data_IF_040801938250
#
_entry.id   IF_040801938250
#
_cell.length_a   1.000
_cell.length_b   1.000
_cell.length_c   1.000
_cell.angle_alpha   90.00
_cell.angle_beta   90.00
_cell.angle_gamma   90.00
#
_symmetry.space_group_name_H-M   'P 1'
#
loop_
_entity.id
_entity.type
_entity.pdbx_description
1 polymer ?
#
# COMPACT_ATOMS: atom_id res chain seq x y z
N UNK A 1 -12.00 -5.31 4.19
CA UNK A 1 -10.55 -4.55 4.04
C UNK A 1 -9.33 -5.04 3.31
N UNK A 2 -8.89 -5.32 2.40
CA UNK A 2 -7.16 -5.47 2.30
C UNK A 2 -6.65 -4.60 1.42
N UNK A 3 -5.27 -3.67 2.92
CA UNK A 3 -4.66 -2.53 2.07
C UNK A 3 -3.29 -3.36 1.61
N UNK A 4 -2.90 -2.93 0.87
CA UNK A 4 -1.43 -3.17 0.64
C UNK A 4 -0.42 -1.61 -0.22
N UNK A 5 0.75 -2.28 0.31
CA UNK A 5 1.75 -1.25 -0.28
C UNK A 5 3.11 -1.72 -1.19
N UNK A 6 2.86 -1.40 -2.47
CA UNK A 6 3.23 -1.53 -3.66
C UNK A 6 4.59 -0.84 -3.98
N UNK A 7 5.90 -1.07 -3.54
CA UNK A 7 6.95 -0.31 -3.34
C UNK A 7 8.24 -1.47 -4.04
N UNK A 8 9.04 -0.86 -4.83
CA UNK A 8 10.48 -1.55 -4.53
C UNK A 8 11.34 -1.13 -3.77
N UNK A 9 11.89 -2.35 -3.01
CA UNK A 9 12.87 -2.14 -2.40
C UNK A 9 14.21 -1.67 -2.14
N UNK A 10 14.50 -1.12 -3.57
CA UNK A 10 16.32 -0.75 -4.13
C UNK A 10 15.84 0.62 -4.52
N UNK A 11 15.27 1.52 -4.27
CA UNK A 11 14.82 2.69 -4.65
C UNK A 11 14.89 3.88 -3.45
N UNK A 12 14.85 4.83 -4.30
CA UNK A 12 15.17 6.42 -2.80
C UNK A 12 14.46 6.58 -1.87
N UNK A 13 13.26 6.50 -2.84
CA UNK A 13 12.27 6.07 -1.89
C UNK A 13 11.83 4.96 -0.58
N UNK A 14 12.20 3.86 -1.35
CA UNK A 14 11.86 2.49 0.09
C UNK A 14 12.66 2.50 1.51
N UNK A 15 12.80 4.22 1.60
CA UNK A 15 13.46 4.00 2.81
C UNK A 15 12.41 4.71 3.30
N UNK A 16 11.50 5.91 2.69
CA UNK A 16 10.58 6.42 3.36
C UNK A 16 9.51 5.59 3.16
N UNK A 17 9.14 4.71 3.28
CA UNK A 17 8.00 3.90 2.60
C UNK A 17 8.11 2.82 3.97
N UNK A 18 9.37 2.75 4.13
CA UNK A 18 9.63 1.54 5.36
C UNK A 18 9.60 2.35 6.91
N UNK A 19 9.72 3.84 7.04
CA UNK A 19 9.31 4.34 8.03
C UNK A 19 8.13 4.49 8.22
N UNK A 20 7.19 4.57 7.33
CA UNK A 20 5.69 4.66 7.24
C UNK A 20 5.68 3.66 7.76
N UNK A 21 5.61 2.30 7.33
CA UNK A 21 4.87 0.94 7.89
C UNK A 21 5.36 0.89 9.13
N UNK A 22 6.59 1.35 9.74
CA UNK A 22 6.48 1.07 10.68
C UNK A 22 5.80 1.66 12.12
N UNK A 23 6.02 3.15 11.36
CA UNK A 23 5.00 3.95 12.14
C UNK A 23 3.72 3.80 12.43
N UNK A 24 3.17 3.19 11.12
CA UNK A 24 1.63 2.73 11.44
C UNK A 24 1.40 1.79 11.92
N UNK A 25 2.37 0.70 11.75
CA UNK A 25 2.17 -0.52 12.92
C UNK A 25 2.30 0.43 14.34
N UNK A 26 3.17 1.36 14.67
CA UNK A 26 3.39 1.26 16.18
C UNK A 26 1.86 2.06 16.57
N UNK A 27 1.41 2.90 15.53
CA UNK A 27 -0.03 3.61 16.19
C UNK A 27 -0.81 3.46 16.23
N UNK A 28 -1.08 1.77 15.15
CA UNK A 28 -2.33 1.61 14.97
C UNK A 28 -2.92 0.15 15.38
N UNK A 29 -1.59 -0.56 15.92
CA UNK A 29 -1.36 -2.09 15.67
C UNK A 29 -1.74 -2.51 14.91
N UNK A 30 -1.93 -2.37 13.31
CA UNK A 30 -2.15 -3.04 12.40
C UNK A 30 -0.67 -3.28 11.12
N UNK A 31 -0.90 -4.27 10.92
CA UNK A 31 0.37 -4.38 9.69
C UNK A 31 -0.44 -4.38 8.08
N UNK A 32 0.50 -3.49 7.29
CA UNK A 32 -0.27 -3.83 5.91
C UNK A 32 1.02 -4.53 5.20
N UNK A 33 0.23 -5.32 4.08
CA UNK A 33 0.55 -5.87 3.69
C UNK A 33 1.60 -5.72 2.29
N UNK A 34 2.56 -6.00 1.92
CA UNK A 34 3.80 -5.24 1.17
C UNK A 34 4.03 -6.69 0.50
N UNK A 35 4.16 -5.77 -1.02
CA UNK A 35 3.98 -6.28 -2.80
C UNK A 35 5.36 -5.85 -3.02
N UNK A 36 5.83 -6.58 -3.98
CA UNK A 36 7.35 -5.96 -4.68
C UNK A 36 6.92 -6.49 -5.88
N UNK A 37 6.39 -5.31 -6.99
CA UNK A 37 6.05 -5.45 -7.99
C UNK A 37 6.77 -6.10 -9.40
N UNK A 38 8.36 -6.52 -8.77
CA UNK A 38 9.10 -7.49 -9.39
C UNK A 38 8.67 -8.99 -9.41
N UNK A 39 8.06 -8.90 -8.55
CA UNK A 39 7.88 -10.79 -8.45
C UNK A 39 6.47 -11.25 -9.38
N UNK A 40 6.99 -12.45 -9.56
CA UNK A 40 5.28 -12.71 -10.12
C UNK A 40 4.14 -12.20 -9.95
N UNK A 41 4.08 -12.42 -8.57
CA UNK A 41 2.85 -12.20 -8.05
C UNK A 41 2.20 -10.34 -7.92
N UNK A 42 3.70 -9.86 -7.81
CA UNK A 42 3.43 -8.40 -7.93
C UNK A 42 3.16 -7.53 -9.31
N UNK A 43 3.34 -8.10 -9.91
CA UNK A 43 3.03 -7.89 -11.63
C UNK A 43 2.16 -8.17 -12.14
N UNK A 44 1.06 -9.67 -11.39
CA UNK A 44 0.22 -10.00 -11.64
C UNK A 44 -1.01 -9.09 -10.86
N UNK A 45 -0.30 -8.15 -9.52
CA UNK A 45 -1.18 -7.43 -8.58
C UNK A 45 -1.56 -6.60 -9.70
N UNK A 46 -0.35 -5.67 -9.93
CA UNK A 46 -0.06 -4.26 -11.05
C UNK A 46 -1.15 -3.88 -11.86
N UNK A 47 -0.83 -5.29 -12.76
CA UNK A 47 -1.78 -5.61 -13.65
C UNK A 47 -3.21 -5.43 -13.93
N UNK A 48 -3.74 -6.42 -12.59
CA UNK A 48 -5.18 -6.31 -11.95
C UNK A 48 -5.51 -4.94 -11.89
N UNK A 49 -5.01 -4.05 -11.03
CA UNK A 49 -5.25 -2.56 -10.88
C UNK A 49 -4.90 -1.57 -11.33
N UNK A 50 -4.05 -1.64 -12.44
CA UNK A 50 -3.73 -0.51 -13.55
C UNK A 50 -2.68 0.06 -12.72
N UNK A 51 -2.11 -0.54 -11.89
CA UNK A 51 -0.63 0.41 -11.09
C UNK A 51 0.64 0.78 -11.86
N UNK A 52 0.81 1.90 -12.10
CA UNK A 52 1.72 2.10 -12.90
C UNK A 52 2.80 2.88 -12.40
N UNK A 53 2.26 3.80 -11.40
CA UNK A 53 3.47 4.17 -10.66
C UNK A 53 4.25 3.91 -8.75
N UNK A 54 5.10 4.15 -8.42
CA UNK A 54 4.92 3.46 -7.02
C UNK A 54 6.10 4.73 -5.90
N UNK A 55 5.91 4.34 -5.06
CA UNK A 55 4.98 3.75 -4.36
C UNK A 55 4.03 3.80 -4.14
N UNK A 56 2.79 2.93 -4.58
CA UNK A 56 1.39 2.77 -4.52
C UNK A 56 0.66 2.34 -3.29
N UNK A 57 -0.43 2.76 -2.71
CA UNK A 57 -1.22 2.57 -1.33
C UNK A 57 -2.56 2.15 -2.14
N UNK A 58 -3.19 1.22 -1.87
CA UNK A 58 -4.54 0.51 -2.27
C UNK A 58 -5.34 -0.20 -0.88
N UNK A 59 -6.47 0.20 -1.17
CA UNK A 59 -7.44 -0.43 -0.29
C UNK A 59 -8.67 -0.95 -1.14
N UNK A 60 -8.67 -2.55 -1.23
CA UNK A 60 -9.84 -2.48 -1.65
C UNK A 60 -10.93 -3.36 -1.02
N UNK A 61 -12.22 -3.51 -0.99
CA UNK A 61 -13.11 -4.45 -0.40
C UNK A 61 -12.72 -5.65 -0.24
N UNK A 62 -13.57 -6.42 0.26
CA UNK A 62 -13.30 -7.99 0.04
C UNK A 62 -13.94 -8.55 -0.85
N UNK A 63 -14.17 -7.70 -2.27
CA UNK A 63 -14.90 -8.53 -2.92
C UNK A 63 -14.02 -7.89 -4.74
N UNK A 64 -12.49 -7.41 -3.88
CA UNK A 64 -11.80 -6.85 -4.68
C UNK A 64 -11.71 -5.59 -5.47
N UNK A 65 -12.93 -5.17 -4.70
CA UNK A 65 -13.29 -3.77 -5.57
C UNK A 65 -12.46 -2.64 -4.69
N UNK A 66 -11.66 -1.62 -5.72
CA UNK A 66 -11.02 -0.21 -5.18
C UNK A 66 -11.94 0.71 -5.06
N UNK A 67 -11.05 0.64 -3.43
CA UNK A 67 -12.52 1.66 -2.16
C UNK A 67 -11.49 3.16 -2.35
N UNK A 68 -9.91 3.34 -2.45
CA UNK A 68 -8.95 4.06 -2.79
C UNK A 68 -7.65 3.83 -3.26
N UNK A 69 -6.77 4.34 -3.97
CA UNK A 69 -5.60 4.44 -4.06
C UNK A 69 -4.47 5.51 -4.22
N UNK A 70 -3.64 5.52 -3.54
CA UNK A 70 -2.82 6.39 -3.52
C UNK A 70 -1.44 6.21 -4.29
N UNK A 71 -0.92 6.98 -5.41
CA UNK A 71 -0.51 6.58 -6.42
C UNK A 71 0.68 7.84 -6.09
N UNK A 72 2.12 7.13 -6.13
CA UNK A 72 3.27 8.26 -6.04
C UNK A 72 3.22 8.77 -4.26
N UNK A 73 4.47 9.36 -4.50
CA UNK A 73 4.46 10.28 -3.22
C UNK A 73 3.69 12.19 -3.25
N UNK A 74 2.98 12.34 -2.42
CA UNK A 74 3.52 12.06 -0.92
C UNK A 74 2.76 11.04 -0.22
N UNK A 75 2.65 9.93 0.20
CA UNK A 75 2.17 8.78 1.00
C UNK A 75 1.19 9.49 1.40
N UNK A 76 -0.11 8.72 2.17
CA UNK A 76 -1.31 9.28 2.66
C UNK A 76 -0.50 9.55 3.78
N UNK A 77 -1.64 10.25 5.05
CA UNK A 77 -1.53 9.99 6.40
C UNK A 77 -1.65 9.05 7.03
N UNK A 78 -1.79 8.75 8.02
CA UNK A 78 -2.03 7.42 9.02
C UNK A 78 -3.02 7.47 9.04
N UNK A 79 -3.80 8.43 9.26
CA UNK A 79 -5.34 8.76 9.95
C UNK A 79 -5.73 8.87 8.60
N UNK A 80 -5.59 9.40 7.29
CA UNK A 80 -6.26 8.68 6.42
C UNK A 80 -6.43 7.54 5.94
N UNK A 81 -5.46 6.68 6.05
CA UNK A 81 -4.99 5.23 5.87
C UNK A 81 -5.74 4.33 6.65
N UNK A 82 -5.59 4.64 7.88
CA UNK A 82 -6.20 3.78 9.00
C UNK A 82 -7.66 3.75 8.88
N UNK A 83 -8.16 4.70 8.41
CA UNK A 83 -9.79 4.69 8.03
C UNK A 83 -10.28 3.68 7.54
N UNK A 84 -9.64 3.02 6.17
CA UNK A 84 -9.86 2.04 5.36
C UNK A 84 -9.26 0.90 5.99
N UNK A 85 -8.52 1.03 6.60
CA UNK A 85 -7.93 -0.32 7.72
C UNK A 85 -8.85 -1.01 8.80
N UNK A 86 -9.33 -0.08 9.38
CA UNK A 86 -10.63 -0.58 10.34
C UNK A 86 -12.26 -0.69 9.68
N UNK A 87 -12.55 -0.35 8.49
CA UNK A 87 -13.32 -0.90 8.63
C UNK A 87 -13.59 -2.56 7.79
N UNK A 88 -14.02 -3.28 8.78
CA UNK A 88 -14.43 -4.74 8.39
C UNK A 88 -15.58 -4.98 8.34
#
# INVERSE_FOLDING_TARGET
VRTAVIYKENTEYARTVADFLHDFEYQTGHQLETIDPETHDGVQFCELYDILEFPTIIATSDDGTIQKMWQGLPLPTINELSYYTQQQ
#
